data_IF_355224138365
#
_entry.id   IF_355224138365
#
_cell.length_a   1.000
_cell.length_b   1.000
_cell.length_c   1.000
_cell.angle_alpha   90.00
_cell.angle_beta   90.00
_cell.angle_gamma   90.00
#
_symmetry.space_group_name_H-M   'P 1'
#
loop_
_entity.id
_entity.type
_entity.pdbx_description
1 polymer ?
#
# COMPACT_ATOMS: atom_id res chain seq x y z
N UNK A 1 17.31 14.75 -33.68
CA UNK A 1 18.04 13.47 -33.90
C UNK A 1 18.45 13.68 -32.27
N UNK A 2 19.32 14.30 -32.11
CA UNK A 2 20.54 14.29 -31.20
C UNK A 2 19.71 14.34 -29.74
N UNK A 3 19.10 15.01 -29.70
CA UNK A 3 17.43 15.77 -28.76
C UNK A 3 16.92 14.02 -28.11
N UNK A 4 16.47 13.41 -29.39
CA UNK A 4 15.64 11.96 -29.01
C UNK A 4 16.73 10.96 -28.77
N UNK A 5 17.63 10.92 -29.11
CA UNK A 5 18.90 9.19 -28.83
C UNK A 5 19.09 9.51 -27.63
N UNK A 6 18.79 11.26 -27.01
CA UNK A 6 19.73 11.17 -25.57
C UNK A 6 18.47 10.59 -24.68
N UNK A 7 17.12 11.37 -24.76
CA UNK A 7 15.36 11.06 -24.54
C UNK A 7 15.63 9.08 -24.58
N UNK A 8 15.99 8.40 -25.35
CA UNK A 8 16.25 7.09 -25.65
C UNK A 8 16.75 6.25 -24.86
N UNK A 9 17.89 7.15 -24.53
CA UNK A 9 19.25 6.34 -24.19
C UNK A 9 18.52 6.26 -22.33
N UNK A 10 18.21 7.54 -22.05
CA UNK A 10 17.64 7.70 -20.30
C UNK A 10 16.51 6.98 -20.19
N UNK A 11 15.68 6.76 -21.21
CA UNK A 11 14.46 6.17 -20.78
C UNK A 11 14.71 4.65 -20.49
N UNK A 12 15.70 4.17 -21.73
CA UNK A 12 16.36 2.48 -21.33
C UNK A 12 16.84 2.41 -19.98
N UNK A 13 17.77 3.13 -20.13
CA UNK A 13 17.78 3.50 -18.29
C UNK A 13 17.24 3.07 -17.66
N UNK A 14 16.49 4.14 -17.61
CA UNK A 14 15.22 3.73 -16.22
C UNK A 14 14.42 2.61 -15.96
N UNK A 15 13.99 2.22 -17.47
CA UNK A 15 13.40 0.46 -18.13
C UNK A 15 14.22 -0.19 -17.02
N UNK A 16 15.52 -0.26 -17.38
CA UNK A 16 16.69 -1.16 -16.52
C UNK A 16 16.80 -0.84 -14.99
N UNK A 17 16.88 0.20 -14.43
CA UNK A 17 16.73 0.38 -13.13
C UNK A 17 15.24 -0.21 -12.40
N UNK A 18 14.53 0.21 -13.14
CA UNK A 18 12.86 -0.33 -13.05
C UNK A 18 12.69 -1.73 -12.70
N UNK A 19 13.27 -2.58 -13.27
CA UNK A 19 13.30 -3.96 -13.75
C UNK A 19 14.22 -4.63 -12.83
N UNK A 20 15.39 -3.98 -12.24
CA UNK A 20 16.44 -4.63 -11.10
C UNK A 20 15.39 -4.10 -10.10
N UNK A 21 14.85 -2.63 -9.49
CA UNK A 21 14.64 -2.40 -8.21
C UNK A 21 13.23 -3.48 -8.00
N UNK A 22 12.21 -3.81 -9.46
CA UNK A 22 11.02 -4.67 -9.44
C UNK A 22 11.52 -5.88 -8.80
N UNK A 23 12.64 -6.75 -9.38
CA UNK A 23 12.69 -8.26 -9.43
C UNK A 23 13.47 -8.36 -7.82
N UNK A 24 13.78 -7.38 -7.05
CA UNK A 24 14.39 -7.31 -6.13
C UNK A 24 12.84 -6.81 -4.59
N UNK A 25 12.10 -6.15 -5.19
CA UNK A 25 11.00 -5.84 -4.58
C UNK A 25 9.93 -7.11 -4.16
N UNK A 26 9.79 -7.82 -5.56
CA UNK A 26 9.10 -8.84 -6.15
C UNK A 26 9.21 -10.18 -5.33
N UNK A 27 11.02 -10.31 -4.96
CA UNK A 27 11.41 -11.26 -4.40
C UNK A 27 10.90 -11.32 -2.53
N UNK A 28 11.28 -10.02 -2.04
CA UNK A 28 11.00 -9.85 -0.80
C UNK A 28 9.30 -9.77 -0.70
N UNK A 29 8.74 -9.46 -1.54
CA UNK A 29 7.18 -9.27 -1.24
C UNK A 29 6.35 -11.03 -1.58
N UNK A 30 7.16 -11.72 -1.87
CA UNK A 30 6.90 -13.16 -2.33
C UNK A 30 7.34 -14.16 -0.81
N UNK A 31 8.30 -13.86 -0.13
CA UNK A 31 8.85 -14.02 0.99
C UNK A 31 7.48 -13.62 2.26
N UNK A 32 7.56 -12.52 1.98
CA UNK A 32 6.19 -11.68 2.92
C UNK A 32 5.03 -12.15 2.66
N UNK A 33 4.35 -12.41 1.69
CA UNK A 33 2.88 -13.08 1.54
C UNK A 33 2.75 -14.18 1.91
N UNK A 34 3.75 -15.45 2.05
CA UNK A 34 3.66 -16.46 2.63
C UNK A 34 3.36 -16.60 3.98
N UNK A 35 4.56 -15.78 4.93
CA UNK A 35 4.24 -15.47 6.08
C UNK A 35 2.88 -15.13 6.35
N UNK A 36 2.47 -13.59 5.96
CA UNK A 36 0.96 -13.16 6.39
C UNK A 36 -0.18 -14.04 6.27
N UNK A 37 -0.14 -15.43 5.12
CA UNK A 37 -1.13 -16.09 4.86
C UNK A 37 -1.09 -16.70 6.43
N UNK A 38 0.07 -17.17 6.14
CA UNK A 38 0.17 -18.19 7.71
C UNK A 38 -0.66 -17.66 9.13
N UNK A 39 0.32 -16.09 9.52
CA UNK A 39 -0.28 -15.16 10.37
C UNK A 39 -1.89 -15.06 10.48
N UNK A 40 -2.72 -14.65 8.96
CA UNK A 40 -4.11 -14.93 9.10
C UNK A 40 -4.43 -15.98 9.45
N UNK A 41 -3.85 -16.80 9.20
CA UNK A 41 -4.56 -18.45 9.37
C UNK A 41 -4.71 -18.66 10.91
N UNK A 42 -3.05 -17.85 11.28
CA UNK A 42 -3.18 -18.45 12.68
C UNK A 42 -4.42 -17.64 13.47
N UNK A 43 -4.53 -16.28 13.09
CA UNK A 43 -5.39 -15.19 13.61
C UNK A 43 -6.78 -15.84 13.56
N UNK A 44 -7.25 -16.37 12.34
CA UNK A 44 -8.67 -16.66 12.28
C UNK A 44 -9.27 -17.72 12.94
N UNK A 45 -8.01 -18.91 13.36
CA UNK A 45 -8.04 -20.12 14.20
C UNK A 45 -8.61 -19.58 15.57
N UNK A 46 -7.10 -18.72 16.13
CA UNK A 46 -7.99 -18.27 17.63
C UNK A 46 -8.72 -17.25 17.79
N UNK A 47 -9.40 -16.42 16.69
CA UNK A 47 -10.56 -15.50 16.87
C UNK A 47 -11.76 -16.60 16.56
N UNK A 48 -11.57 -17.91 16.14
CA UNK A 48 -13.09 -18.40 16.14
C UNK A 48 -12.79 -19.37 17.70
N UNK A 49 -11.33 -19.39 18.54
CA UNK A 49 -11.67 -20.30 19.76
C UNK A 49 -12.75 -18.93 20.90
N UNK A 50 -12.11 -17.56 20.34
CA UNK A 50 -12.93 -17.05 21.39
C UNK A 50 -14.50 -16.94 21.90
N UNK A 51 -15.17 -17.08 20.27
CA UNK A 51 -16.52 -17.08 20.16
C UNK A 51 -16.98 -18.14 20.84
N UNK A 52 -16.66 -19.61 20.95
CA UNK A 52 -16.51 -20.42 21.46
C UNK A 52 -16.32 -20.32 22.89
N UNK A 53 -15.81 -19.60 23.30
CA UNK A 53 -15.28 -19.50 25.10
C UNK A 53 -16.57 -18.92 25.41
N UNK A 54 -17.01 -17.54 24.69
CA UNK A 54 -18.33 -16.81 24.95
C UNK A 54 -19.53 -17.60 25.54
N UNK A 55 -19.78 -19.03 24.69
CA UNK A 55 -21.23 -19.38 24.66
C UNK A 55 -20.67 -20.51 25.46
N UNK A 56 -19.47 -20.72 26.48
CA UNK A 56 -19.55 -21.98 27.64
C UNK A 56 -19.86 -21.16 28.88
N UNK A 57 -21.02 -21.59 29.27
CA UNK A 57 -21.86 -21.16 30.58
C UNK A 57 -20.93 -21.70 31.90
N UNK A 58 -19.37 -21.74 31.58
CA UNK A 58 -18.66 -22.46 32.58
C UNK A 58 -17.19 -21.34 32.88
N UNK A 59 -16.96 -20.84 34.26
CA UNK A 59 -16.04 -20.16 34.80
C UNK A 59 -15.74 -18.78 35.02
N UNK A 60 -17.04 -17.67 35.52
CA UNK A 60 -16.71 -16.90 36.09
C UNK A 60 -16.32 -16.85 37.57
N UNK A 61 -16.53 -17.66 38.40
CA UNK A 61 -16.80 -17.63 39.56
C UNK A 61 -15.77 -17.95 40.36
N UNK A 62 -14.54 -18.35 40.21
CA UNK A 62 -13.21 -18.41 40.82
C UNK A 62 -11.98 -17.82 40.47
N UNK A 63 -12.04 -16.35 40.09
CA UNK A 63 -10.47 -15.75 40.75
C UNK A 63 -10.99 -14.15 41.22
N UNK A 64 -11.69 -14.46 41.97
CA UNK A 64 -11.26 -13.10 43.18
C UNK A 64 -10.65 -14.01 44.44
N UNK A 65 -9.00 -13.54 43.99
CA UNK A 65 -8.39 -13.24 45.91
C UNK A 65 -7.03 -12.34 45.12
N UNK A 66 -7.38 -11.23 45.96
CA UNK A 66 -6.24 -10.71 46.85
C UNK A 66 -5.13 -10.05 45.43
N UNK A 67 -5.03 -8.81 45.55
CA UNK A 67 -4.35 -7.79 45.26
C UNK A 67 -4.54 -6.77 46.32
N UNK A 68 -3.82 -5.99 47.19
CA UNK A 68 -4.34 -4.82 47.96
C UNK A 68 -4.01 -3.45 47.31
N UNK A 69 -4.88 -2.60 47.39
CA UNK A 69 -5.00 -1.34 47.32
C UNK A 69 -3.73 -0.65 47.41
N UNK A 70 -2.45 -0.22 47.06
CA UNK A 70 -1.60 0.78 47.31
C UNK A 70 -2.33 2.25 46.59
N UNK A 71 -2.69 3.36 46.89
CA UNK A 71 -3.06 4.38 46.61
C UNK A 71 -1.52 5.62 46.51
N UNK A 72 -0.48 5.37 46.23
CA UNK A 72 0.33 6.41 46.00
C UNK A 72 1.37 6.27 45.16
N UNK A 73 1.07 6.22 43.93
CA UNK A 73 1.78 6.90 42.71
C UNK A 73 1.34 7.87 41.40
N UNK A 74 1.26 8.72 41.71
CA UNK A 74 0.91 10.21 40.46
C UNK A 74 2.53 10.12 40.10
N UNK A 75 2.70 9.89 38.99
CA UNK A 75 4.05 10.69 38.30
C UNK A 75 3.98 10.20 36.40
N UNK A 76 3.84 10.98 35.60
CA UNK A 76 4.50 11.21 34.29
C UNK A 76 3.71 10.24 32.79
N UNK A 77 3.32 11.45 32.21
CA UNK A 77 2.43 11.19 31.07
C UNK A 77 2.74 10.27 30.09
N UNK A 78 3.78 9.67 30.52
CA UNK A 78 4.30 8.65 29.32
C UNK A 78 3.74 6.68 30.00
N UNK A 79 3.28 6.87 30.78
CA UNK A 79 2.63 5.31 31.07
C UNK A 79 1.06 5.08 31.12
N UNK A 80 0.52 6.26 30.59
CA UNK A 80 -0.79 6.36 31.07
C UNK A 80 -1.01 5.43 29.12
N UNK A 81 -0.63 5.15 28.43
CA UNK A 81 -0.18 4.52 26.68
C UNK A 81 -0.59 2.81 27.04
N UNK A 82 -0.17 2.51 27.99
CA UNK A 82 0.26 1.03 28.02
C UNK A 82 -1.08 0.94 28.45
N UNK A 83 -1.57 1.13 29.72
CA UNK A 83 -2.98 0.50 30.52
C UNK A 83 -4.33 0.46 29.91
N UNK A 84 -4.25 0.99 28.72
CA UNK A 84 -5.58 1.16 28.03
C UNK A 84 -5.65 -0.46 27.29
N UNK A 85 -5.12 -1.50 27.27
CA UNK A 85 -4.71 -3.14 26.96
C UNK A 85 -5.28 -3.98 28.17
N UNK A 86 -5.11 -3.55 29.54
CA UNK A 86 -5.55 -4.09 30.76
C UNK A 86 -6.58 -4.06 31.16
N UNK A 87 -7.86 -3.67 30.26
CA UNK A 87 -9.01 -3.84 30.87
C UNK A 87 -9.67 -5.64 30.82
N UNK A 88 -10.12 -5.85 31.97
CA UNK A 88 -10.08 -7.35 32.16
C UNK A 88 -11.93 -7.04 31.77
N UNK A 89 -11.85 -8.00 30.60
CA UNK A 89 -13.60 -8.19 30.68
C UNK A 89 -13.43 -8.50 28.87
N UNK A 90 -13.22 -8.29 28.11
CA UNK A 90 -13.30 -8.67 26.96
C UNK A 90 -11.94 -9.41 25.95
N UNK A 91 -12.38 -10.46 26.00
CA UNK A 91 -10.49 -11.42 25.19
C UNK A 91 -10.75 -10.83 23.54
N UNK A 92 -11.77 -9.94 23.24
CA UNK A 92 -11.51 -9.36 21.73
C UNK A 92 -10.96 -7.86 21.71
N UNK A 93 -10.78 -7.80 22.90
CA UNK A 93 -10.32 -5.99 22.59
C UNK A 93 -10.89 -4.97 21.93
N UNK A 94 -10.58 -4.01 21.95
CA UNK A 94 -11.44 -2.81 21.28
C UNK A 94 -10.78 -2.50 19.99
N UNK A 95 -9.96 -3.50 19.55
CA UNK A 95 -10.23 -3.39 17.65
C UNK A 95 -11.00 -4.34 17.08
N UNK A 96 -11.66 -5.10 18.06
CA UNK A 96 -12.77 -6.22 17.30
C UNK A 96 -14.23 -5.82 17.75
N UNK A 97 -14.35 -4.47 18.26
CA UNK A 97 -15.15 -3.41 18.71
C UNK A 97 -16.20 -3.09 17.40
N UNK A 98 -17.34 -3.76 17.53
CA UNK A 98 -18.46 -3.08 16.07
C UNK A 98 -18.75 -1.59 16.78
N UNK A 99 -18.73 -0.55 16.08
CA UNK A 99 -18.63 0.45 16.58
C UNK A 99 -19.72 1.20 15.26
N UNK A 100 -20.12 2.13 15.57
CA UNK A 100 -21.03 3.11 14.72
C UNK A 100 -19.91 4.05 14.13
N UNK A 101 -20.09 3.78 12.73
CA UNK A 101 -18.73 4.59 11.91
C UNK A 101 -19.54 5.63 11.80
N UNK A 102 -18.71 6.92 12.23
CA UNK A 102 -18.97 8.26 12.14
C UNK A 102 -17.96 8.60 11.02
N UNK A 103 -16.70 8.39 11.37
CA UNK A 103 -15.37 8.79 11.08
C UNK A 103 -14.93 7.90 10.37
N UNK A 104 -14.58 8.02 8.90
CA UNK A 104 -13.81 7.26 8.06
C UNK A 104 -12.26 7.70 8.03
N UNK A 105 -11.12 6.86 7.57
CA UNK A 105 -10.20 7.27 7.31
C UNK A 105 -9.16 6.39 6.15
N UNK A 106 -8.85 6.91 5.55
CA UNK A 106 -8.11 6.31 4.13
C UNK A 106 -7.01 6.14 4.11
N UNK A 107 -6.11 5.10 4.13
CA UNK A 107 -4.38 5.15 4.22
C UNK A 107 -4.29 5.26 2.66
N UNK A 108 -3.84 5.79 1.96
CA UNK A 108 -3.29 6.45 0.48
C UNK A 108 -2.05 6.33 0.06
N UNK A 109 -1.90 4.91 -0.63
CA UNK A 109 -0.31 4.73 -0.69
C UNK A 109 0.08 4.97 -2.51
N UNK A 110 0.50 5.77 -2.69
CA UNK A 110 1.47 6.30 -3.53
C UNK A 110 3.02 6.17 -4.09
N UNK A 111 3.47 6.01 -5.23
CA UNK A 111 4.81 6.23 -5.40
C UNK A 111 5.63 7.97 -4.61
N UNK A 112 6.58 7.79 -4.86
CA UNK A 112 7.71 9.10 -4.23
C UNK A 112 7.85 9.93 -5.60
N UNK A 113 7.97 9.50 -6.83
CA UNK A 113 8.43 9.73 -8.38
C UNK A 113 7.70 9.45 -8.83
N UNK A 114 7.46 10.21 -10.54
CA UNK A 114 6.55 10.44 -11.46
C UNK A 114 7.23 9.09 -12.57
N UNK A 115 6.71 8.97 -13.93
CA UNK A 115 7.46 8.27 -14.74
C UNK A 115 6.94 7.07 -14.84
N UNK A 116 5.75 6.48 -13.92
CA UNK A 116 5.46 5.37 -13.80
C UNK A 116 3.69 5.28 -14.67
N UNK A 117 3.37 5.85 -15.95
CA UNK A 117 2.39 5.99 -16.67
C UNK A 117 1.84 6.41 -15.24
N UNK A 118 0.06 5.95 -15.67
CA UNK A 118 -1.29 6.55 -15.04
C UNK A 118 -1.08 5.81 -13.11
N UNK A 119 -0.23 5.08 -13.04
CA UNK A 119 -0.12 4.25 -11.60
C UNK A 119 -0.65 5.33 -10.88
N UNK A 120 0.27 6.62 -10.10
CA UNK A 120 -0.18 7.71 -8.95
C UNK A 120 -1.69 8.32 -9.67
N UNK A 121 -2.12 8.72 -11.26
CA UNK A 121 -3.22 9.18 -11.37
C UNK A 121 -3.98 8.13 -11.26
N UNK A 122 -3.84 7.20 -11.39
CA UNK A 122 -5.09 6.31 -11.06
C UNK A 122 -5.54 5.98 -9.68
N UNK A 123 -4.58 5.96 -8.78
CA UNK A 123 -5.10 5.74 -7.54
C UNK A 123 -5.12 7.53 -6.91
N UNK A 124 -4.77 8.04 -7.00
CA UNK A 124 -5.24 9.56 -6.82
C UNK A 124 -6.72 10.00 -7.02
N UNK A 125 -7.23 9.33 -8.26
CA UNK A 125 -8.91 9.70 -8.81
C UNK A 125 -9.54 8.68 -8.00
N UNK A 126 -9.41 7.30 -7.40
CA UNK A 126 -9.20 6.22 -6.66
C UNK A 126 -10.22 6.89 -5.36
N UNK A 127 -8.85 7.59 -5.01
CA UNK A 127 -9.25 8.04 -3.02
C UNK A 127 -9.85 9.35 -3.33
N UNK A 128 -10.44 10.16 -4.65
CA UNK A 128 -10.87 11.32 -4.75
C UNK A 128 -12.40 10.73 -4.80
N UNK A 129 -12.28 9.89 -5.51
CA UNK A 129 -13.95 9.27 -5.85
C UNK A 129 -14.58 8.72 -4.42
N UNK A 130 -13.43 7.77 -3.43
CA UNK A 130 -13.74 7.14 -2.28
C UNK A 130 -14.24 8.83 -1.29
N UNK A 131 -13.52 9.89 -1.35
CA UNK A 131 -13.50 10.58 -0.51
C UNK A 131 -15.26 10.80 -0.88
N UNK A 132 -15.72 10.93 -2.32
CA UNK A 132 -17.27 11.84 -2.83
C UNK A 132 -18.32 10.90 -2.41
N UNK A 133 -17.78 9.31 -2.43
CA UNK A 133 -18.58 8.43 -2.26
C UNK A 133 -19.14 8.47 -0.72
N UNK A 134 -18.53 8.86 0.50
CA UNK A 134 -18.32 8.58 1.69
C UNK A 134 -18.84 9.85 1.89
N UNK A 135 -19.46 11.17 1.39
CA UNK A 135 -19.43 12.98 1.59
C UNK A 135 -20.71 12.69 3.35
N UNK A 136 -21.06 11.31 3.75
CA UNK A 136 -22.26 10.98 4.64
C UNK A 136 -21.34 10.86 5.78
N UNK A 137 -20.08 10.63 5.73
CA UNK A 137 -19.38 10.44 6.58
C UNK A 137 -18.07 11.92 7.05
N UNK A 138 -17.54 11.75 8.34
CA UNK A 138 -15.88 12.56 8.34
C UNK A 138 -15.07 12.15 7.92
N UNK A 139 -14.45 12.10 6.49
CA UNK A 139 -13.83 11.88 5.92
C UNK A 139 -12.11 11.93 5.82
N UNK A 140 -11.71 11.46 6.31
CA UNK A 140 -9.96 11.73 6.42
C UNK A 140 -9.10 11.02 5.57
N UNK A 141 -7.90 11.43 5.09
CA UNK A 141 -6.88 10.31 4.20
C UNK A 141 -5.49 10.89 5.21
N UNK A 142 -5.05 9.88 4.90
CA UNK A 142 -3.66 9.78 5.20
C UNK A 142 -2.57 9.22 4.04
N UNK A 143 -2.16 10.10 3.70
CA UNK A 143 -1.30 10.01 2.12
C UNK A 143 0.26 9.41 3.02
N UNK A 144 0.12 8.03 2.04
CA UNK A 144 2.07 7.92 1.94
C UNK A 144 2.23 7.71 0.81
N UNK A 145 3.78 8.66 0.58
CA UNK A 145 4.61 9.07 -0.75
C UNK A 145 4.22 10.30 -1.01
N UNK A 146 5.23 11.06 -1.59
CA UNK A 146 5.16 12.21 -2.21
C UNK A 146 4.20 12.56 -2.88
N UNK A 147 3.74 11.84 -3.87
CA UNK A 147 2.88 12.45 -5.22
C UNK A 147 1.32 12.86 -4.07
N UNK A 148 1.33 11.59 -3.03
CA UNK A 148 -0.48 11.86 -3.00
C UNK A 148 -0.17 12.85 -1.86
N UNK A 149 0.89 13.31 -0.86
CA UNK A 149 1.01 14.81 0.11
C UNK A 149 1.17 16.15 -0.45
N UNK A 150 1.80 15.89 -1.64
CA UNK A 150 1.57 16.86 -2.87
C UNK A 150 0.29 17.26 -3.36
N UNK A 151 -0.40 16.29 -4.05
CA UNK A 151 -1.87 16.30 -4.10
C UNK A 151 -2.84 16.40 -3.30
N UNK A 152 -2.85 15.91 -2.37
CA UNK A 152 -4.04 15.94 -1.55
C UNK A 152 -3.94 17.34 -0.53
N UNK A 153 -2.66 18.21 -0.43
CA UNK A 153 -2.16 18.82 -0.03
C UNK A 153 -2.80 20.36 -1.13
N UNK A 154 -2.70 20.54 -2.21
CA UNK A 154 -3.23 21.24 -3.25
C UNK A 154 -4.73 21.37 -3.16
N UNK A 155 -5.26 20.06 -3.33
CA UNK A 155 -6.47 19.99 -3.24
C UNK A 155 -7.30 20.26 -1.56
N UNK A 156 -6.55 20.64 -0.68
CA UNK A 156 -7.36 20.81 0.44
C UNK A 156 -8.30 19.87 1.45
N UNK A 157 -7.71 18.29 0.90
CA UNK A 157 -8.42 17.38 1.85
C UNK A 157 -7.87 16.87 3.05
N UNK A 158 -8.61 16.81 4.03
CA UNK A 158 -8.33 16.87 5.21
C UNK A 158 -7.48 15.94 5.59
N UNK A 159 -6.30 15.98 5.99
CA UNK A 159 -5.15 14.95 6.26
C UNK A 159 -4.93 15.00 7.61
N UNK A 160 -4.96 13.89 8.03
CA UNK A 160 -4.52 13.69 9.97
C UNK A 160 -3.49 13.41 10.18
N UNK A 161 -2.38 12.62 9.20
CA UNK A 161 -1.09 12.53 9.17
C UNK A 161 -0.73 12.09 8.08
N UNK A 162 0.32 12.65 7.24
CA UNK A 162 1.31 12.19 6.23
C UNK A 162 2.67 11.42 6.54
N UNK A 163 3.32 11.04 5.34
CA UNK A 163 4.21 10.04 5.03
C UNK A 163 4.65 10.41 3.76
N UNK A 164 5.67 11.52 3.97
CA UNK A 164 6.26 12.14 2.19
C UNK A 164 6.89 11.19 1.79
N UNK A 165 7.90 10.54 3.00
CA UNK A 165 9.01 9.53 2.12
C UNK A 165 8.38 7.97 2.05
N UNK A 166 8.55 6.96 1.30
CA UNK A 166 8.37 5.89 1.04
C UNK A 166 9.57 5.31 0.45
N UNK A 167 10.34 6.01 0.62
CA UNK A 167 11.84 5.38 -0.34
C UNK A 167 12.46 4.34 0.26
N UNK A 168 12.20 4.02 1.52
CA UNK A 168 12.72 2.70 2.48
C UNK A 168 11.87 2.03 2.75
N UNK A 169 10.70 1.57 2.28
CA UNK A 169 9.63 0.52 2.96
C UNK A 169 10.60 -0.61 3.75
N UNK A 170 10.87 -0.50 5.17
CA UNK A 170 11.47 -1.56 5.87
C UNK A 170 10.02 -2.02 7.11
N UNK A 171 10.62 -2.95 7.38
CA UNK A 171 9.59 -3.49 8.90
C UNK A 171 9.10 -2.05 9.82
N UNK A 172 10.34 -1.26 10.21
CA UNK A 172 10.30 0.06 11.24
C UNK A 172 9.22 0.69 10.69
N UNK A 173 9.12 1.23 9.42
CA UNK A 173 7.97 2.48 8.23
C UNK A 173 6.55 1.62 8.60
N UNK A 174 6.90 0.11 8.66
CA UNK A 174 5.36 -0.29 8.34
C UNK A 174 4.75 -0.51 10.09
N UNK A 175 5.73 -0.46 10.77
CA UNK A 175 5.50 -0.30 12.60
C UNK A 175 4.80 0.93 12.48
N UNK A 176 5.34 1.72 12.57
CA UNK A 176 5.20 3.58 12.68
C UNK A 176 3.82 3.99 12.25
N UNK A 177 3.65 3.01 10.81
CA UNK A 177 2.50 3.33 10.54
C UNK A 177 1.38 3.12 11.32
N UNK A 178 1.26 1.42 11.28
CA UNK A 178 1.11 0.63 11.93
C UNK A 178 0.43 1.09 13.44
N UNK A 179 1.07 1.52 14.01
CA UNK A 179 1.14 2.13 15.62
C UNK A 179 0.05 3.26 15.78
N UNK A 180 0.59 4.61 14.27
CA UNK A 180 -0.47 5.66 14.22
C UNK A 180 -1.84 5.27 13.83
N UNK A 181 -2.18 4.16 12.99
CA UNK A 181 -3.27 3.83 12.54
C UNK A 181 -3.99 3.16 13.76
N UNK A 182 -3.62 2.39 14.76
CA UNK A 182 -3.79 2.16 15.88
C UNK A 182 -4.56 3.30 17.03
N UNK A 183 -3.25 3.99 17.23
CA UNK A 183 -3.54 5.25 18.07
C UNK A 183 -4.71 6.10 17.54
N UNK A 184 -5.35 6.53 16.14
CA UNK A 184 -6.13 7.20 15.84
C UNK A 184 -7.62 6.22 16.20
N UNK A 185 -7.16 4.81 15.82
CA UNK A 185 -8.70 4.14 16.13
C UNK A 185 -8.93 3.89 17.49
N UNK A 186 -8.12 3.70 18.80
CA UNK A 186 -8.24 3.54 19.87
C UNK A 186 -8.82 5.42 20.37
N UNK A 187 -8.18 6.09 20.22
CA UNK A 187 -8.52 7.45 20.29
C UNK A 187 -9.69 7.72 19.93
N UNK A 188 -10.62 7.53 19.07
CA UNK A 188 -11.86 7.56 18.54
C UNK A 188 -11.72 8.84 17.57
N UNK A 189 -10.33 8.99 17.06
CA UNK A 189 -10.45 9.81 15.90
C UNK A 189 -10.86 9.57 14.67
N UNK A 190 -10.87 7.85 14.07
CA UNK A 190 -11.12 7.14 13.22
C UNK A 190 -12.08 5.59 13.93
N UNK A 191 -13.22 6.03 13.13
CA UNK A 191 -13.95 4.60 13.80
C UNK A 191 -13.60 3.15 12.69
N UNK A 192 -13.26 3.85 11.26
CA UNK A 192 -13.14 2.42 10.53
C UNK A 192 -11.85 3.06 9.32
N UNK A 193 -10.60 2.26 9.24
CA UNK A 193 -9.56 2.72 8.81
C UNK A 193 -9.71 1.40 7.20
N UNK A 194 -9.66 2.23 6.06
CA UNK A 194 -9.29 1.37 4.55
C UNK A 194 -7.74 1.78 4.15
N UNK A 195 -7.66 0.79 3.50
CA UNK A 195 -5.85 0.70 2.92
C UNK A 195 -6.23 0.76 1.17
N UNK A 196 -5.49 2.17 0.51
CA UNK A 196 -6.20 1.95 -1.01
C UNK A 196 -4.16 1.52 -1.63
N UNK A 197 -4.36 1.12 -2.43
CA UNK A 197 -3.08 0.73 -2.77
C UNK A 197 -3.37 -0.05 -4.23
N UNK A 198 -2.68 -0.07 -5.11
CA UNK A 198 -2.58 -1.12 -6.20
C UNK A 198 -2.18 -2.24 -6.15
N UNK A 199 -2.34 -3.64 -6.31
CA UNK A 199 -2.16 -4.74 -6.40
C UNK A 199 -1.53 -5.34 -7.66
N UNK A 200 -0.31 -6.00 -7.10
CA UNK A 200 0.48 -6.40 -8.46
C UNK A 200 0.16 -7.91 -9.24
N UNK A 201 -0.16 -8.14 -10.26
CA UNK A 201 -0.84 -9.03 -10.89
C UNK A 201 0.71 -9.26 -12.08
N UNK A 202 1.33 -10.33 -11.78
CA UNK A 202 2.12 -10.85 -13.30
C UNK A 202 1.33 -10.73 -14.51
N UNK A 203 2.41 -9.69 -15.37
CA UNK A 203 1.64 -9.86 -16.84
C UNK A 203 0.64 -8.33 -17.03
N UNK A 204 0.12 -8.50 -16.54
CA UNK A 204 -1.17 -7.22 -16.27
C UNK A 204 -1.04 -6.03 -15.37
N UNK A 205 -2.03 -4.63 -15.92
CA UNK A 205 -1.87 -3.93 -15.25
C UNK A 205 -2.57 -3.77 -13.54
N UNK A 206 -1.96 -3.42 -12.76
CA UNK A 206 -2.19 -3.67 -11.02
C UNK A 206 -3.61 -2.36 -11.47
N UNK A 207 -4.55 -3.40 -10.10
CA UNK A 207 -5.40 -3.08 -9.95
C UNK A 207 -5.61 -2.36 -8.76
N UNK A 208 -6.18 -1.19 -8.39
CA UNK A 208 -6.60 -0.25 -7.13
C UNK A 208 -7.59 -1.10 -6.44
N UNK A 209 -7.21 -1.10 -5.50
CA UNK A 209 -7.95 -2.01 -4.29
C UNK A 209 -8.53 -1.10 -3.15
N UNK A 210 -9.66 -1.40 -2.69
CA UNK A 210 -9.80 -0.97 -1.05
C UNK A 210 -9.77 -2.12 -0.21
N UNK A 211 -8.87 -1.92 1.10
CA UNK A 211 -9.10 -3.02 1.87
C UNK A 211 -9.03 -2.66 3.04
N UNK A 212 -10.46 -3.16 4.22
CA UNK A 212 -10.38 -2.57 5.29
C UNK A 212 -9.45 -3.12 6.12
N UNK A 213 -8.79 -2.22 7.30
CA UNK A 213 -7.28 -2.87 7.71
C UNK A 213 -8.37 -2.43 9.36
N UNK A 214 -9.01 -1.74 9.89
CA UNK A 214 -9.28 -1.40 11.09
C UNK A 214 -10.80 -0.73 10.77
N UNK A 215 -12.33 -1.52 11.49
CA UNK A 215 -12.35 -2.74 12.91
C UNK A 215 -12.53 -4.06 11.92
N UNK A 216 -11.51 -4.73 13.06
CA UNK A 216 -11.31 -5.86 12.63
C UNK A 216 -12.56 -6.63 12.53
N UNK A 217 -13.91 -6.26 12.47
CA UNK A 217 -15.04 -7.53 12.53
C UNK A 217 -15.26 -8.18 11.62
N UNK A 218 -14.52 -7.84 10.10
CA UNK A 218 -14.86 -8.60 9.34
C UNK A 218 -13.78 -9.70 8.99
N UNK A 219 -12.62 -9.91 10.50
CA UNK A 219 -12.19 -11.29 10.72
C UNK A 219 -13.24 -12.47 11.13
N UNK A 220 -14.10 -12.03 11.56
CA UNK A 220 -15.07 -12.45 12.14
C UNK A 220 -15.74 -13.11 11.37
N UNK A 221 -16.11 -12.31 10.25
CA UNK A 221 -17.61 -12.49 9.27
C UNK A 221 -16.88 -13.14 8.56
N UNK A 222 -15.79 -13.43 8.02
CA UNK A 222 -15.03 -14.04 6.86
C UNK A 222 -14.59 -15.88 7.67
N UNK A 223 -14.56 -16.06 8.58
CA UNK A 223 -15.19 -17.61 9.11
C UNK A 223 -16.29 -17.73 9.34
N UNK A 224 -17.22 -17.28 8.91
CA UNK A 224 -18.69 -17.66 8.99
C UNK A 224 -18.83 -17.95 7.82
N UNK A 225 -18.69 -17.09 6.71
CA UNK A 225 -18.84 -17.21 5.34
C UNK A 225 -17.85 -18.20 4.47
N UNK A 226 -17.24 -18.71 4.57
CA UNK A 226 -16.22 -19.29 3.18
C UNK A 226 -15.04 -20.48 4.21
N UNK A 227 -15.38 -21.04 4.42
CA UNK A 227 -14.20 -22.87 4.33
C UNK A 227 -14.40 -23.48 5.66
N UNK A 228 -15.41 -24.68 4.98
CA UNK A 228 -15.37 -25.82 5.79
C UNK A 228 -13.72 -26.33 5.55
N UNK A 229 -12.78 -25.60 5.80
CA UNK A 229 -11.50 -25.73 6.12
C UNK A 229 -11.48 -27.03 6.89
N UNK A 230 -11.53 -28.04 6.79
CA UNK A 230 -11.36 -29.46 7.76
C UNK A 230 -11.20 -29.13 8.95
N UNK A 231 -12.07 -29.80 9.48
CA UNK A 231 -12.27 -30.14 10.94
C UNK A 231 -11.09 -30.68 11.65
N UNK A 232 -9.79 -30.02 11.23
CA UNK A 232 -8.63 -30.19 12.03
C UNK A 232 -8.99 -29.91 13.24
N UNK A 233 -9.57 -30.02 14.41
CA UNK A 233 -9.31 -29.34 15.74
C UNK A 233 -7.88 -29.37 15.96
N UNK A 234 -7.10 -28.29 15.84
CA UNK A 234 -5.77 -28.04 15.96
C UNK A 234 -6.00 -27.58 17.76
N UNK A 235 -5.65 -27.83 18.66
CA UNK A 235 -5.42 -27.58 19.80
C UNK A 235 -4.19 -27.12 20.37
N UNK A 236 -3.90 -25.60 20.10
CA UNK A 236 -2.59 -25.22 20.60
C UNK A 236 -2.37 -24.68 21.60
N UNK A 237 -1.76 -25.14 22.01
CA UNK A 237 -0.76 -24.98 23.60
C UNK A 237 -0.61 -23.60 23.14
N UNK A 238 -1.59 -22.49 24.21
CA UNK A 238 -1.08 -21.32 24.87
C UNK A 238 -0.07 -21.07 25.75
N UNK A 239 1.51 -20.94 26.04
CA UNK A 239 1.96 -19.42 27.05
C UNK A 239 2.24 -18.41 26.72
N UNK A 240 2.34 -17.69 27.89
CA UNK A 240 1.84 -17.86 29.20
C UNK A 240 0.02 -18.34 29.14
N UNK A 241 -0.78 -17.31 28.68
CA UNK A 241 -2.45 -17.33 28.78
C UNK A 241 -2.73 -16.95 27.11
N UNK A 242 -3.81 -17.22 26.99
CA UNK A 242 -4.42 -16.96 25.41
C UNK A 242 -4.75 -15.89 25.31
N UNK A 243 -5.02 -14.18 26.15
CA UNK A 243 -4.86 -13.06 25.98
C UNK A 243 -3.66 -12.23 25.59
N UNK A 244 -2.51 -12.95 26.14
CA UNK A 244 -1.07 -12.00 26.05
C UNK A 244 -0.80 -12.40 24.79
N UNK A 245 -0.79 -14.16 24.11
CA UNK A 245 -0.47 -14.62 22.66
C UNK A 245 -1.43 -13.50 22.02
N UNK A 246 -2.83 -13.56 22.11
CA UNK A 246 -3.55 -13.24 20.80
C UNK A 246 -3.43 -11.96 20.29
N UNK A 247 -3.34 -10.76 21.56
CA UNK A 247 -3.13 -9.23 21.66
C UNK A 247 -1.27 -8.91 20.78
N UNK A 248 -0.26 -10.40 21.13
CA UNK A 248 0.88 -9.98 20.17
C UNK A 248 1.13 -10.13 19.24
N UNK A 249 0.08 -11.71 18.65
CA UNK A 249 0.07 -11.90 17.71
C UNK A 249 -0.99 -11.17 16.90
N UNK A 250 -1.90 -10.69 16.99
CA UNK A 250 -2.59 -9.85 16.45
C UNK A 250 -1.97 -8.24 15.66
N UNK A 251 -1.26 -7.99 17.23
CA UNK A 251 -0.26 -6.84 16.56
C UNK A 251 0.67 -7.04 15.55
N UNK A 252 1.40 -8.46 15.72
CA UNK A 252 2.27 -8.48 14.44
C UNK A 252 1.33 -8.59 13.08
N UNK A 253 0.55 -10.12 13.19
CA UNK A 253 -0.61 -9.07 12.17
C UNK A 253 -1.05 -7.91 11.24
N UNK A 254 -1.24 -7.43 12.22
CA UNK A 254 -1.43 -5.85 11.67
C UNK A 254 0.07 -5.37 11.03
N UNK A 255 0.77 -5.01 11.44
CA UNK A 255 2.60 -4.55 11.26
C UNK A 255 2.56 -5.25 9.41
N UNK A 256 2.48 -6.80 9.99
CA UNK A 256 2.51 -7.58 8.68
C UNK A 256 1.70 -7.11 7.19
N UNK A 257 0.54 -7.18 7.62
CA UNK A 257 -0.13 -6.13 6.58
C UNK A 257 -0.10 -5.36 6.51
N UNK A 258 0.32 -4.04 6.63
CA UNK A 258 0.53 -3.15 6.30
C UNK A 258 2.14 -2.97 5.62
N UNK A 259 2.99 -3.76 5.95
CA UNK A 259 4.21 -3.97 5.50
C UNK A 259 4.08 -4.82 4.03
N UNK A 260 3.12 -5.62 4.14
CA UNK A 260 3.03 -6.53 2.83
C UNK A 260 2.34 -5.50 1.87
N UNK A 261 1.14 -4.70 2.21
CA UNK A 261 0.47 -3.53 1.67
C UNK A 261 1.41 -2.76 0.82
N UNK A 262 2.32 -2.12 1.72
CA UNK A 262 3.68 -1.46 1.32
C UNK A 262 4.07 -1.89 0.51
N UNK A 263 4.68 -3.15 0.45
CA UNK A 263 6.09 -4.18 -0.87
C UNK A 263 4.75 -4.15 -1.66
N UNK A 264 3.51 -4.78 -1.77
CA UNK A 264 2.68 -4.86 -3.38
C UNK A 264 2.55 -3.59 -3.64
N UNK A 265 2.29 -2.15 -3.16
CA UNK A 265 2.31 -1.19 -4.11
C UNK A 265 3.55 -0.38 -4.44
N UNK A 266 4.71 -1.26 -3.90
CA UNK A 266 6.55 -1.00 -4.48
C UNK A 266 6.62 -1.70 -5.64
N UNK A 267 5.63 -2.74 -6.12
CA UNK A 267 6.42 -3.37 -7.02
C UNK A 267 4.95 -3.65 -8.08
N UNK A 268 4.24 -3.00 -7.75
CA UNK A 268 2.85 -2.30 -8.92
C UNK A 268 4.03 -1.37 -9.29
N UNK A 269 4.48 -0.03 -8.79
CA UNK A 269 5.12 1.07 -8.93
C UNK A 269 6.30 0.63 -9.93
N UNK A 270 6.90 -0.02 -9.77
CA UNK A 270 8.11 -0.70 -10.34
C UNK A 270 8.09 -1.20 -11.52
N UNK A 271 6.65 -2.06 -11.58
CA UNK A 271 5.96 -2.67 -12.88
C UNK A 271 5.53 -1.82 -13.45
N UNK A 272 5.09 -0.89 -13.32
CA UNK A 272 4.23 0.16 -13.92
C UNK A 272 5.24 1.28 -14.49
N UNK A 273 6.15 1.34 -13.88
CA UNK A 273 7.42 2.28 -14.63
C UNK A 273 7.96 1.40 -15.50
N UNK A 274 8.56 0.26 -15.29
CA UNK A 274 9.57 -0.55 -16.01
C UNK A 274 8.56 -0.61 -17.80
N UNK A 275 7.20 -0.58 -17.46
CA UNK A 275 6.49 -0.73 -18.71
C UNK A 275 6.28 0.33 -19.66
N UNK A 276 6.10 1.26 -18.42
CA UNK A 276 6.32 2.88 -19.14
C UNK A 276 7.91 3.47 -19.44
N UNK A 277 8.62 3.17 -19.20
CA UNK A 277 9.85 3.17 -19.49
C UNK A 277 10.17 2.13 -21.02
N UNK A 278 9.54 1.19 -21.04
CA UNK A 278 9.58 0.10 -22.28
C UNK A 278 9.04 0.87 -23.18
N UNK A 279 7.61 1.21 -23.19
CA UNK A 279 7.11 1.96 -24.03
C UNK A 279 7.34 3.45 -24.29
N UNK A 280 7.97 3.95 -23.76
CA UNK A 280 8.56 5.62 -23.90
C UNK A 280 9.89 5.09 -24.90
N UNK A 281 10.83 4.11 -24.55
CA UNK A 281 12.06 3.66 -25.54
C UNK A 281 11.64 2.83 -26.92
N UNK A 282 10.35 2.32 -26.93
CA UNK A 282 9.80 1.75 -28.47
C UNK A 282 9.36 2.82 -28.82
N UNK A 283 8.74 3.70 -28.65
CA UNK A 283 8.40 5.21 -28.95
C UNK A 283 9.76 5.84 -29.64
N UNK A 284 9.96 6.19 -28.53
CA UNK A 284 11.83 6.83 -29.19
C UNK A 284 12.42 6.39 -29.95
N UNK A 285 12.27 4.93 -30.56
CA UNK A 285 12.88 4.07 -31.81
C UNK A 285 12.44 4.33 -33.13
N UNK A 286 10.82 4.46 -32.77
CA UNK A 286 9.85 4.71 -33.81
C UNK A 286 10.24 6.27 -34.72
N UNK A 287 10.34 7.04 -33.65
CA UNK A 287 10.91 8.14 -34.21
C UNK A 287 12.01 8.70 -34.37
N UNK A 288 13.36 7.70 -34.04
CA UNK A 288 14.50 7.91 -34.63
C UNK A 288 14.58 7.21 -36.06
N UNK A 289 13.96 6.05 -36.11
CA UNK A 289 13.97 5.65 -37.72
C UNK A 289 13.19 6.81 -38.68
N UNK A 290 12.03 7.04 -38.51
CA UNK A 290 11.70 8.23 -39.15
C UNK A 290 12.10 9.15 -39.23
N UNK A 291 12.85 9.78 -38.41
CA UNK A 291 13.81 11.07 -38.81
C UNK A 291 14.82 10.51 -39.86
N UNK A 292 15.47 9.15 -39.44
CA UNK A 292 16.74 8.96 -40.29
C UNK A 292 16.31 9.19 -41.69
N UNK A 293 15.12 8.49 -41.81
CA UNK A 293 14.53 8.02 -43.25
C UNK A 293 14.34 9.79 -43.91
N UNK A 294 13.23 11.13 -43.20
CA UNK A 294 13.45 12.09 -43.21
C UNK A 294 13.94 12.78 -43.69
N UNK A 295 15.74 12.73 -43.06
CA UNK A 295 17.03 13.43 -43.18
C UNK A 295 17.82 12.96 -44.37
N UNK A 296 17.51 11.49 -44.96
CA UNK A 296 18.09 10.60 -45.85
C UNK A 296 17.30 11.46 -47.34
N UNK A 297 15.95 11.05 -47.22
CA UNK A 297 15.21 12.06 -48.06
C UNK A 297 15.74 13.82 -48.70
N UNK A 298 15.69 14.40 -47.62
CA UNK A 298 15.78 15.62 -47.63
C UNK A 298 17.20 15.65 -48.08
N UNK A 299 18.24 14.88 -47.49
CA UNK A 299 19.89 15.34 -48.45
C UNK A 299 19.69 14.69 -49.89
N UNK A 300 19.21 13.26 -49.90
CA UNK A 300 19.17 13.15 -51.92
C UNK A 300 17.86 14.54 -52.34
N UNK A 301 17.41 15.65 -51.81
CA UNK A 301 16.70 15.98 -52.82
C UNK A 301 17.51 17.60 -52.92
N UNK A 302 17.98 17.27 -51.78
CA UNK A 302 19.06 18.55 -51.98
C UNK A 302 20.25 18.57 -52.75
N UNK A 303 20.97 17.18 -53.01
CA UNK A 303 21.99 16.84 -53.88
C UNK A 303 21.21 17.04 -55.06
N UNK A 304 19.73 16.79 -55.85
CA UNK A 304 19.35 16.30 -56.90
C UNK A 304 19.22 17.78 -56.95
N UNK A 305 18.96 18.56 -56.54
CA UNK A 305 18.45 20.03 -56.41
C UNK A 305 19.60 20.87 -57.24
N UNK A 306 20.72 20.73 -56.29
CA UNK A 306 22.65 21.16 -56.43
C UNK A 306 22.68 20.95 -57.90
N UNK A 307 22.64 19.43 -58.15
CA UNK A 307 22.78 18.84 -59.43
C UNK A 307 22.11 19.33 -60.74
N UNK A 308 20.53 19.49 -60.38
CA UNK A 308 19.87 20.28 -61.54
C UNK A 308 20.30 21.85 -62.01
N UNK A 309 20.68 22.34 -60.66
CA UNK A 309 21.27 23.89 -61.11
C UNK A 309 22.48 24.00 -61.51
N UNK A 310 23.76 22.93 -61.15
CA UNK A 310 24.41 23.41 -62.03
C UNK A 310 24.47 22.87 -63.38
N UNK A 311 23.72 22.14 -63.72
CA UNK A 311 23.51 21.50 -65.14
C UNK A 311 22.50 22.38 -65.91
N UNK A 312 21.81 23.10 -65.30
CA UNK A 312 21.18 24.28 -65.98
C UNK A 312 22.11 25.18 -66.34
N UNK A 313 22.97 25.70 -65.18
CA UNK A 313 23.66 26.81 -65.45
C UNK A 313 24.90 26.69 -66.54
N UNK A 314 25.20 24.82 -66.34
CA UNK A 314 26.27 24.80 -67.48
C UNK A 314 25.19 24.94 -69.38
N UNK A 315 24.70 24.62 -69.47
CA UNK A 315 23.53 24.67 -70.49
C UNK A 315 23.48 26.18 -70.85
N UNK A 316 23.32 27.00 -69.99
CA UNK A 316 23.18 28.76 -70.36
C UNK A 316 24.50 28.92 -70.79
N UNK A 317 26.03 28.40 -70.64
CA UNK A 317 27.02 28.65 -71.14
C UNK A 317 27.59 28.11 -72.29
N UNK A 318 27.29 27.38 -72.71
CA UNK A 318 26.44 26.86 -74.27
C UNK A 318 25.87 27.06 -75.31
#
# INVERSE_FOLDING_TARGET
MKSIENIHEITKAMEMIAAFRFKRAEGRFAKSRIYLKEMETLVANLSSSVENIKDSPRSVTNLRHNAPADPSQTSSSGQIRHAVWQTPGSVAGPLFEKRIIRKKTLLAITGDKGLCGAYNTNLLKAAASWVSANADFETAIIPVGKVACESFKKKHIPMLLSYPERSKVNLEFAKKITWALKDLFLSAQSDSIELLYTTYRPGAAGKNIFVPFLSLDYLMVRNKKGNKIANSTIEYILEPDFETVFISLLSRYLEGKVYLTLLESLVSEYSARMIAMKQATDNSDEILDHLRLLRNKTRQATITRELSEIVSGASVLV
#
